data_IF_409271167994
#
_entry.id   IF_409271167994
#
_cell.length_a   1.000
_cell.length_b   1.000
_cell.length_c   1.000
_cell.angle_alpha   90.00
_cell.angle_beta   90.00
_cell.angle_gamma   90.00
#
_symmetry.space_group_name_H-M   'P 1'
#
loop_
_entity.id
_entity.type
_entity.pdbx_description
1 polymer ?
#
# COMPACT_ATOMS: atom_id res chain seq x y z
N UNK A 1 23.56 56.54 3.33
CA UNK A 1 23.56 57.49 4.55
C UNK A 1 22.05 57.87 4.16
N UNK A 2 20.97 57.96 5.12
CA UNK A 2 19.38 58.65 5.36
C UNK A 2 18.55 57.53 4.44
N UNK A 3 17.84 56.78 5.57
CA UNK A 3 16.33 56.91 5.98
C UNK A 3 15.16 56.48 5.15
N UNK A 4 14.26 55.71 5.45
CA UNK A 4 12.80 56.29 5.25
C UNK A 4 11.98 55.43 4.12
N UNK A 5 11.51 54.19 4.22
CA UNK A 5 10.42 53.49 3.84
C UNK A 5 10.28 52.35 5.10
N UNK A 6 8.40 53.37 5.40
CA UNK A 6 7.67 52.34 6.51
C UNK A 6 7.03 50.96 6.35
N UNK A 7 6.90 50.07 7.15
CA UNK A 7 6.35 49.08 7.48
C UNK A 7 4.71 49.21 7.35
N UNK A 8 4.09 47.95 6.10
CA UNK A 8 2.67 48.00 6.27
C UNK A 8 2.51 48.03 4.68
N UNK A 9 2.73 47.04 3.48
CA UNK A 9 1.72 46.55 2.96
C UNK A 9 1.75 44.89 2.44
N UNK A 10 0.30 44.37 2.88
CA UNK A 10 -0.26 43.29 2.98
C UNK A 10 -0.62 43.11 1.44
N UNK A 11 0.30 41.99 0.75
CA UNK A 11 -0.71 41.47 -0.89
C UNK A 11 -0.67 40.10 -0.16
N UNK A 12 -1.94 40.29 -0.52
CA UNK A 12 -3.08 39.22 -0.22
C UNK A 12 -2.38 37.52 -0.94
N UNK A 13 -2.17 36.82 0.04
CA UNK A 13 -1.89 35.56 -0.43
C UNK A 13 -3.32 34.68 -0.53
N UNK A 14 -4.40 34.40 -1.20
CA UNK A 14 -5.58 33.60 -0.79
C UNK A 14 -4.89 32.60 -0.55
N UNK A 15 -4.47 32.24 1.16
CA UNK A 15 -4.69 31.25 1.46
C UNK A 15 -6.42 30.47 2.33
N UNK A 16 -7.01 30.18 1.15
CA UNK A 16 -8.36 29.19 1.52
C UNK A 16 -7.86 28.54 2.69
N UNK A 17 -8.97 28.61 3.96
CA UNK A 17 -8.17 27.79 4.80
C UNK A 17 -8.33 26.25 4.93
N UNK A 18 -7.01 25.77 5.23
CA UNK A 18 -7.12 24.48 5.50
C UNK A 18 -7.58 23.98 6.47
N UNK A 19 -8.26 22.46 6.20
CA UNK A 19 -9.62 21.74 6.37
C UNK A 19 -8.83 21.62 7.90
N UNK A 20 -9.70 21.30 9.22
CA UNK A 20 -9.62 21.05 10.42
C UNK A 20 -8.71 19.73 10.25
N UNK A 21 -8.72 19.06 9.66
CA UNK A 21 -8.15 17.82 9.50
C UNK A 21 -6.37 17.85 9.12
N UNK A 22 -5.96 18.79 8.49
CA UNK A 22 -4.98 19.35 8.02
C UNK A 22 -4.19 19.68 9.32
N UNK A 23 -4.88 20.77 9.89
CA UNK A 23 -4.44 21.18 11.46
C UNK A 23 -3.95 20.44 12.62
N UNK A 24 -4.98 19.03 12.67
CA UNK A 24 -5.00 18.17 13.54
C UNK A 24 -3.82 16.78 13.44
N UNK A 25 -3.88 16.55 12.33
CA UNK A 25 -2.81 15.82 11.66
C UNK A 25 -1.54 16.76 11.93
N UNK A 26 -0.95 17.67 11.42
CA UNK A 26 0.19 19.02 11.31
C UNK A 26 0.77 18.55 12.89
N UNK A 27 -0.04 18.72 13.83
CA UNK A 27 0.60 19.16 15.57
C UNK A 27 0.94 17.39 15.65
N UNK A 28 0.39 16.63 15.31
CA UNK A 28 0.58 15.26 15.88
C UNK A 28 2.12 15.17 15.37
N UNK A 29 2.33 15.32 14.07
CA UNK A 29 3.67 14.68 13.50
C UNK A 29 4.75 15.59 13.93
N UNK A 30 4.81 16.35 14.88
CA UNK A 30 5.95 17.04 15.45
C UNK A 30 7.15 17.58 14.19
N UNK A 31 6.71 18.63 13.39
CA UNK A 31 6.99 19.37 12.76
C UNK A 31 7.47 20.90 14.01
N UNK A 32 7.88 21.01 14.45
CA UNK A 32 8.44 22.26 14.88
C UNK A 32 9.67 22.66 14.28
N UNK A 33 9.46 23.74 13.31
CA UNK A 33 10.60 24.54 13.29
C UNK A 33 10.10 25.67 13.99
N UNK A 34 11.44 25.82 15.25
CA UNK A 34 11.74 27.16 15.51
C UNK A 34 12.59 27.18 17.00
N UNK A 35 13.38 28.11 16.73
CA UNK A 35 14.49 28.35 17.36
C UNK A 35 14.61 28.30 18.80
N UNK A 36 15.29 27.67 20.04
CA UNK A 36 15.61 27.88 21.37
C UNK A 36 15.15 28.27 22.51
N UNK A 37 14.53 27.01 22.84
CA UNK A 37 14.47 27.14 24.53
C UNK A 37 14.61 25.79 25.34
N UNK A 38 15.01 26.16 25.86
CA UNK A 38 15.87 24.71 27.23
C UNK A 38 14.60 24.16 27.69
N UNK A 39 15.89 22.57 27.42
CA UNK A 39 14.37 21.53 28.19
C UNK A 39 14.50 21.55 29.56
N UNK A 40 13.00 21.62 30.45
CA UNK A 40 13.04 20.97 31.30
C UNK A 40 12.91 19.69 31.47
N UNK A 41 14.17 19.25 32.33
CA UNK A 41 14.64 17.93 32.97
C UNK A 41 13.36 17.82 34.25
N UNK A 42 12.50 17.05 33.34
CA UNK A 42 11.68 15.58 33.70
C UNK A 42 10.89 15.56 33.23
N UNK A 43 10.44 14.42 32.39
CA UNK A 43 10.28 13.94 31.46
C UNK A 43 10.22 12.16 32.18
N UNK A 44 9.24 11.75 33.31
CA UNK A 44 9.37 10.92 33.77
C UNK A 44 9.05 9.61 32.64
N UNK A 45 10.25 8.90 32.26
CA UNK A 45 9.75 7.57 31.77
C UNK A 45 8.88 6.45 31.83
N UNK A 46 7.84 6.76 32.12
CA UNK A 46 7.07 5.41 32.56
C UNK A 46 7.17 4.67 32.25
N UNK A 47 8.55 3.37 32.45
CA UNK A 47 9.04 2.40 31.60
C UNK A 47 7.63 1.26 32.94
N UNK A 48 6.67 1.22 32.12
CA UNK A 48 5.83 -0.34 32.36
C UNK A 48 6.80 -1.42 32.07
N UNK A 49 7.09 -2.30 33.37
CA UNK A 49 7.63 -3.69 32.90
C UNK A 49 7.16 -4.13 31.98
N UNK A 50 7.66 -4.64 30.58
CA UNK A 50 6.64 -5.13 29.99
C UNK A 50 7.10 -7.05 30.22
N UNK A 51 6.41 -7.71 30.91
CA UNK A 51 6.48 -9.64 30.60
C UNK A 51 6.75 -9.83 29.46
N UNK A 52 6.31 -11.13 29.46
CA UNK A 52 6.74 -11.88 28.26
C UNK A 52 6.10 -11.45 26.70
N UNK A 53 7.06 -11.18 26.26
CA UNK A 53 6.01 -10.75 24.73
C UNK A 53 5.89 -11.59 24.16
N UNK A 54 5.23 -12.18 23.79
CA UNK A 54 4.54 -12.87 22.65
C UNK A 54 5.00 -12.25 21.17
N UNK A 55 5.83 -13.19 20.53
CA UNK A 55 6.71 -12.55 19.16
C UNK A 55 5.26 -12.94 18.04
N UNK A 56 5.34 -12.28 16.94
CA UNK A 56 4.64 -12.54 15.50
C UNK A 56 4.99 -13.84 15.18
N UNK A 57 6.31 -14.64 15.56
CA UNK A 57 6.39 -16.03 14.86
C UNK A 57 5.37 -17.06 15.77
N UNK A 58 4.86 -16.96 17.07
CA UNK A 58 4.28 -17.51 17.87
C UNK A 58 3.16 -17.97 17.29
N UNK A 59 2.27 -16.41 16.59
CA UNK A 59 0.49 -16.86 16.24
C UNK A 59 0.68 -16.93 14.59
N UNK A 60 1.97 -16.61 13.93
CA UNK A 60 1.30 -16.32 12.79
C UNK A 60 0.76 -15.42 12.16
N UNK A 61 0.73 -15.41 10.62
CA UNK A 61 0.19 -13.96 9.75
C UNK A 61 -1.20 -14.43 10.14
N UNK A 62 -1.86 -15.01 9.84
CA UNK A 62 -3.90 -15.04 10.45
C UNK A 62 -3.95 -14.99 11.89
N UNK A 63 -3.16 -15.51 12.52
CA UNK A 63 -3.34 -15.31 13.85
C UNK A 63 -3.07 -13.74 14.51
N UNK A 64 -2.38 -13.01 14.04
CA UNK A 64 -1.72 -11.56 14.05
C UNK A 64 -2.96 -10.61 12.93
N UNK A 65 -3.13 -11.02 12.11
CA UNK A 65 -4.39 -10.43 11.92
C UNK A 65 -5.42 -10.37 12.25
N UNK A 66 -6.04 -11.46 12.89
CA UNK A 66 -7.27 -11.56 13.27
C UNK A 66 -7.51 -10.58 14.92
N UNK A 67 -5.80 -10.93 15.59
CA UNK A 67 -5.70 -10.33 16.78
C UNK A 67 -5.75 -8.34 16.35
N UNK A 68 -5.40 -8.40 15.29
CA UNK A 68 -5.07 -6.88 14.79
C UNK A 68 -6.56 -6.39 14.39
N UNK A 69 -7.50 -7.39 14.20
CA UNK A 69 -8.61 -6.69 13.62
C UNK A 69 -9.49 -6.46 14.59
N UNK A 70 -9.38 -7.05 15.99
CA UNK A 70 -10.16 -7.00 17.12
C UNK A 70 -9.86 -5.21 17.74
N UNK A 71 -8.77 -4.57 17.12
CA UNK A 71 -8.66 -3.39 17.05
C UNK A 71 -8.97 -2.67 16.26
N UNK A 72 -9.88 -2.91 15.53
CA UNK A 72 -10.32 -1.83 14.32
C UNK A 72 -12.29 -1.68 14.03
N UNK A 73 -12.69 -2.52 15.21
CA UNK A 73 -13.93 -3.27 14.71
C UNK A 73 -15.21 -2.02 15.40
N UNK A 74 -15.11 -0.56 14.62
CA UNK A 74 -16.26 0.18 14.87
C UNK A 74 -16.75 -0.17 13.55
N UNK A 75 -17.62 -0.30 13.05
CA UNK A 75 -18.34 -0.29 12.17
C UNK A 75 -18.71 0.57 11.43
N UNK A 76 -18.05 1.00 10.23
CA UNK A 76 -18.20 2.17 9.25
C UNK A 76 -19.30 2.02 8.26
N UNK A 77 -20.62 2.30 7.95
CA UNK A 77 -21.50 2.17 7.09
C UNK A 77 -21.34 1.82 5.60
N UNK A 78 -20.21 2.82 5.19
CA UNK A 78 -19.18 3.03 4.19
C UNK A 78 -18.54 1.77 3.59
N UNK A 79 -18.29 0.84 4.52
CA UNK A 79 -17.64 -0.28 4.71
C UNK A 79 -18.92 -1.46 4.16
N UNK A 80 -19.03 -1.48 3.06
CA UNK A 80 -19.35 -2.73 2.45
C UNK A 80 -19.26 -4.12 2.96
N UNK A 81 -17.88 -4.32 2.76
CA UNK A 81 -17.03 -5.73 2.91
C UNK A 81 -15.50 -5.08 3.57
N UNK A 82 -15.36 -5.53 4.78
CA UNK A 82 -13.76 -4.96 5.03
C UNK A 82 -12.80 -6.60 5.23
N UNK A 83 -12.13 -6.18 6.33
CA UNK A 83 -10.80 -7.02 6.64
C UNK A 83 -11.59 -8.56 6.32
N UNK A 84 -11.08 -9.74 5.07
CA UNK A 84 -11.02 -11.12 5.27
C UNK A 84 -11.69 -11.68 4.08
N UNK A 85 -11.91 -10.92 2.81
CA UNK A 85 -11.97 -10.55 1.49
C UNK A 85 -10.60 -10.39 0.73
N UNK A 86 -10.38 -11.16 -0.58
CA UNK A 86 -9.46 -10.55 -1.66
C UNK A 86 -9.06 -8.59 -1.56
N UNK A 87 -10.32 -7.71 -1.23
CA UNK A 87 -10.56 -6.76 -1.28
C UNK A 87 -11.15 -5.94 -0.45
N UNK A 88 -10.89 -5.14 -0.11
CA UNK A 88 -11.97 -3.99 0.86
C UNK A 88 -13.12 -3.61 -0.17
N UNK A 89 -14.12 -4.06 -0.05
CA UNK A 89 -15.45 -3.34 -0.51
C UNK A 89 -16.15 -2.06 0.03
N UNK A 90 -15.85 -1.16 -0.35
CA UNK A 90 -16.53 -0.13 -0.21
C UNK A 90 -17.68 1.00 -0.78
N UNK A 91 -18.30 1.51 -0.28
CA UNK A 91 -19.62 2.83 -1.17
C UNK A 91 -18.82 3.76 -1.81
N UNK A 92 -18.99 3.72 -2.98
CA UNK A 92 -19.21 4.20 -4.06
C UNK A 92 -20.09 5.50 -4.63
N UNK A 93 -19.65 6.39 -5.72
CA UNK A 93 -21.05 6.88 -6.31
C UNK A 93 -22.16 6.13 -6.40
N UNK A 94 -23.28 6.29 -6.69
CA UNK A 94 -24.40 5.77 -7.31
C UNK A 94 -24.68 4.06 -7.00
N UNK A 95 -24.46 3.68 -8.15
CA UNK A 95 -24.55 2.16 -8.05
C UNK A 95 -23.19 1.53 -8.14
N UNK A 96 -21.87 2.14 -8.12
CA UNK A 96 -20.76 1.89 -8.42
C UNK A 96 -20.25 1.20 -6.98
N UNK A 97 -19.65 0.01 -5.88
CA UNK A 97 -18.44 0.47 -5.04
C UNK A 97 -17.42 -0.01 -5.16
N UNK A 98 -16.77 0.76 -4.89
CA UNK A 98 -15.24 1.12 -4.50
C UNK A 98 -14.49 -0.29 -3.86
N UNK A 99 -13.82 -0.74 -4.99
CA UNK A 99 -12.98 -2.11 -4.46
C UNK A 99 -11.35 -1.41 -3.84
N UNK A 100 -10.84 -1.73 -2.94
CA UNK A 100 -9.26 -1.31 -2.09
C UNK A 100 -8.82 -2.42 -1.74
N UNK A 101 -7.31 -2.64 -2.66
CA UNK A 101 -6.34 -3.89 -2.48
C UNK A 101 -5.05 -3.18 -2.15
N UNK A 102 -3.98 -3.85 -1.24
CA UNK A 102 -2.60 -3.32 -1.31
C UNK A 102 -1.63 -4.53 -0.88
N UNK A 103 -0.92 -4.63 -2.23
CA UNK A 103 -0.04 -6.14 -1.96
C UNK A 103 1.33 -6.01 -1.94
N UNK A 104 2.41 -6.11 -0.85
CA UNK A 104 4.03 -5.90 -1.38
C UNK A 104 4.72 -6.84 -1.82
N UNK A 105 5.66 -6.41 -2.41
CA UNK A 105 7.09 -7.53 -3.18
C UNK A 105 8.15 -6.73 -2.43
N UNK A 106 8.85 -8.35 -1.44
CA UNK A 106 9.82 -7.19 -0.77
C UNK A 106 10.92 -8.17 -1.24
N UNK A 107 12.18 -7.72 -1.49
CA UNK A 107 13.25 -8.58 -2.08
C UNK A 107 13.72 -9.20 -0.97
N UNK A 108 14.44 -10.91 -1.37
CA UNK A 108 14.90 -11.58 -0.46
C UNK A 108 13.18 -12.69 -0.30
N UNK A 109 12.46 -12.10 -0.44
CA UNK A 109 10.54 -13.24 0.09
C UNK A 109 10.10 -13.22 -1.11
N UNK A 110 9.56 -12.30 -1.94
CA UNK A 110 8.76 -12.53 -3.21
C UNK A 110 9.49 -12.51 -4.65
N UNK A 111 10.72 -12.30 -4.70
CA UNK A 111 11.51 -12.05 -5.51
C UNK A 111 12.97 -11.99 -5.19
N UNK A 112 13.62 -12.01 -6.28
CA UNK A 112 15.40 -12.06 -6.03
C UNK A 112 16.00 -11.40 -7.20
N UNK A 113 16.69 -9.95 -6.96
CA UNK A 113 16.84 -9.34 -7.67
C UNK A 113 17.99 -10.09 -9.75
N UNK A 114 18.52 -10.94 -8.85
CA UNK A 114 19.02 -11.71 -9.97
C UNK A 114 18.35 -13.11 -10.87
N UNK A 115 17.15 -13.57 -10.33
CA UNK A 115 16.26 -13.74 -11.09
C UNK A 115 15.25 -13.26 -11.71
N UNK A 116 15.31 -12.13 -11.61
CA UNK A 116 14.15 -11.52 -12.20
C UNK A 116 14.38 -10.19 -13.04
N UNK A 117 14.32 -9.71 -14.02
CA UNK A 117 14.68 -8.44 -14.92
C UNK A 117 13.62 -7.07 -13.96
N UNK A 118 14.12 -6.18 -14.02
CA UNK A 118 12.95 -5.12 -13.23
C UNK A 118 11.88 -4.87 -13.84
N UNK A 119 11.78 -4.87 -15.33
CA UNK A 119 10.83 -4.78 -16.52
C UNK A 119 9.74 -5.99 -15.90
N UNK A 120 10.04 -7.16 -15.71
CA UNK A 120 9.22 -8.64 -15.19
C UNK A 120 9.01 -8.00 -13.45
N UNK A 121 9.85 -7.25 -13.03
CA UNK A 121 9.33 -7.11 -11.44
C UNK A 121 8.17 -6.20 -11.54
N UNK A 122 8.25 -5.38 -11.89
CA UNK A 122 7.21 -3.99 -12.07
C UNK A 122 5.70 -4.84 -13.17
N UNK A 123 5.95 -5.66 -14.08
CA UNK A 123 4.99 -6.45 -14.32
C UNK A 123 4.27 -7.19 -13.39
N UNK A 124 5.01 -8.07 -12.33
CA UNK A 124 4.78 -8.40 -11.54
C UNK A 124 4.31 -8.17 -10.31
N UNK A 125 4.74 -6.93 -9.83
CA UNK A 125 4.53 -6.25 -8.74
C UNK A 125 3.03 -5.78 -9.22
N UNK A 126 2.32 -5.13 -9.87
CA UNK A 126 1.04 -4.81 -10.15
C UNK A 126 -0.27 -6.16 -10.88
N UNK A 127 0.58 -6.72 -11.63
CA UNK A 127 -0.37 -8.24 -11.64
C UNK A 127 -1.03 -9.15 -10.74
N UNK A 128 -0.35 -9.19 -9.07
CA UNK A 128 -0.69 -9.71 -7.82
C UNK A 128 -2.31 -8.46 -7.98
N UNK A 129 -2.15 -7.22 -7.60
CA UNK A 129 -3.08 -6.85 -6.93
C UNK A 129 -4.59 -6.61 -8.01
N UNK A 130 -4.13 -6.65 -9.36
CA UNK A 130 -4.95 -7.04 -10.84
C UNK A 130 -5.69 -8.19 -10.52
N UNK A 131 -5.21 -9.18 -10.11
CA UNK A 131 -5.62 -10.35 -9.80
C UNK A 131 -6.89 -10.62 -8.54
N UNK A 132 -6.30 -9.51 -7.35
CA UNK A 132 -7.57 -9.67 -6.41
C UNK A 132 -8.82 -9.00 -6.86
N UNK A 133 -8.30 -7.52 -7.67
CA UNK A 133 -9.27 -7.28 -7.85
C UNK A 133 -10.29 -7.85 -9.01
N UNK A 134 -10.02 -8.73 -9.27
CA UNK A 134 -10.17 -10.07 -10.57
C UNK A 134 -11.41 -10.89 -10.03
N UNK A 135 -10.39 -11.06 -9.22
CA UNK A 135 -11.24 -12.25 -8.30
C UNK A 135 -12.76 -12.00 -7.60
N UNK A 136 -12.83 -10.69 -7.78
CA UNK A 136 -14.21 -9.97 -6.73
C UNK A 136 -14.97 -9.30 -7.56
N UNK A 137 -14.14 -9.89 -9.00
CA UNK A 137 -15.16 -9.05 -10.51
C UNK A 137 -15.23 -8.03 -10.51
N UNK A 138 -14.31 -7.38 -10.27
CA UNK A 138 -14.15 -5.90 -10.09
C UNK A 138 -13.30 -5.35 -11.60
N UNK A 139 -13.10 -3.94 -12.02
CA UNK A 139 -12.59 -3.45 -12.53
C UNK A 139 -11.32 -2.73 -12.18
N UNK A 140 -10.54 -2.71 -12.75
CA UNK A 140 -9.50 -1.93 -11.68
C UNK A 140 -9.49 -0.28 -12.47
N UNK A 141 -9.01 0.33 -12.08
CA UNK A 141 -9.02 1.85 -12.18
C UNK A 141 -7.70 2.90 -11.88
N UNK A 142 -7.32 2.93 -10.67
CA UNK A 142 -6.45 3.51 -10.51
C UNK A 142 -4.98 2.74 -9.39
N UNK A 143 -3.93 3.38 -9.67
CA UNK A 143 -3.23 2.55 -8.83
C UNK A 143 -2.06 3.46 -8.30
N UNK A 144 -1.62 3.29 -7.08
CA UNK A 144 -0.48 4.23 -6.41
C UNK A 144 0.61 3.39 -6.10
N UNK A 145 2.02 3.45 -6.46
CA UNK A 145 3.41 2.95 -6.25
C UNK A 145 3.77 3.85 -4.65
N UNK A 146 4.31 2.78 -3.71
CA UNK A 146 5.06 3.15 -2.43
C UNK A 146 6.44 2.14 -2.68
N UNK A 147 7.27 3.20 -2.52
CA UNK A 147 8.21 2.08 -3.31
C UNK A 147 10.09 2.43 -2.10
N UNK A 148 10.55 1.64 -1.64
CA UNK A 148 11.53 1.91 -0.70
C UNK A 148 12.88 1.30 -1.11
N UNK A 149 13.50 1.92 -1.49
CA UNK A 149 15.00 1.17 -2.52
C UNK A 149 16.13 1.56 -1.74
N UNK A 150 17.51 1.35 -1.52
CA UNK A 150 18.62 1.54 -1.50
C UNK A 150 19.35 2.74 -2.29
N UNK A 151 19.87 3.53 -1.77
CA UNK A 151 20.29 5.01 -1.96
C UNK A 151 21.44 4.75 -3.56
N UNK A 152 21.72 3.53 -3.65
CA UNK A 152 22.66 3.20 -4.63
C UNK A 152 21.70 2.51 -5.79
N UNK A 153 20.77 2.14 -6.01
CA UNK A 153 19.86 1.92 -7.13
C UNK A 153 20.16 2.94 -8.12
N UNK A 154 20.60 1.94 -9.15
CA UNK A 154 20.55 2.63 -10.50
C UNK A 154 18.71 2.89 -11.09
N UNK A 155 19.61 4.37 -11.66
CA UNK A 155 18.11 4.94 -12.21
C UNK A 155 17.59 4.29 -13.45
N UNK A 156 18.52 3.56 -13.69
CA UNK A 156 18.01 2.76 -15.69
C UNK A 156 17.26 1.37 -14.68
N UNK A 157 17.65 0.97 -13.59
CA UNK A 157 16.56 -0.05 -13.07
C UNK A 157 15.41 0.62 -12.66
N UNK A 158 14.98 1.28 -12.39
CA UNK A 158 13.78 2.17 -11.22
C UNK A 158 12.60 2.82 -13.27
N UNK A 159 13.78 2.91 -14.34
CA UNK A 159 12.83 2.87 -15.76
C UNK A 159 12.67 2.18 -16.11
N UNK A 160 12.85 0.71 -15.91
CA UNK A 160 12.40 -0.55 -16.35
C UNK A 160 11.48 -1.23 -15.37
N UNK A 161 11.37 -0.79 -14.32
CA UNK A 161 11.19 -1.13 -13.17
C UNK A 161 9.45 -0.46 -13.39
N UNK A 162 9.36 0.66 -14.01
CA UNK A 162 8.21 1.66 -14.19
C UNK A 162 7.87 1.42 -15.44
N UNK A 163 8.45 0.58 -16.29
CA UNK A 163 7.52 0.14 -17.70
C UNK A 163 7.33 -0.45 -17.55
N UNK A 164 7.72 -1.74 -16.81
CA UNK A 164 6.82 -2.75 -16.53
C UNK A 164 5.53 -2.68 -15.56
N UNK A 165 5.80 -1.74 -14.70
CA UNK A 165 4.36 -1.25 -14.33
C UNK A 165 3.55 -1.07 -14.99
N UNK A 166 3.99 0.07 -15.92
CA UNK A 166 3.15 1.04 -16.70
C UNK A 166 2.26 -0.08 -17.98
N UNK A 167 3.34 -0.93 -18.38
CA UNK A 167 2.59 -1.73 -19.39
C UNK A 167 1.33 -3.11 -18.71
N UNK A 168 1.65 -3.30 -18.02
CA UNK A 168 1.00 -4.27 -16.88
C UNK A 168 -0.64 -3.52 -16.98
N UNK A 169 -0.72 -1.82 -16.24
CA UNK A 169 -1.27 -1.11 -15.96
C UNK A 169 -2.48 -0.80 -17.39
N UNK A 170 -1.75 -0.09 -18.09
CA UNK A 170 -2.41 -0.41 -19.73
C UNK A 170 -3.17 -1.29 -20.14
N UNK A 171 -2.61 -2.48 -20.15
CA UNK A 171 -3.16 -3.45 -20.66
C UNK A 171 -4.33 -3.93 -19.50
N UNK A 172 -4.35 -3.87 -18.37
CA UNK A 172 -5.44 -4.61 -18.08
C UNK A 172 -6.68 -3.05 -17.64
N UNK A 173 -6.03 -2.16 -18.43
CA UNK A 173 -7.17 -0.68 -18.50
C UNK A 173 -7.15 0.65 -17.15
N UNK A 174 -6.21 0.37 -16.23
CA UNK A 174 -5.86 1.17 -14.75
C UNK A 174 -4.93 1.78 -15.35
N UNK A 175 -4.93 2.66 -14.33
CA UNK A 175 -3.55 4.06 -14.46
C UNK A 175 -2.85 4.32 -13.05
N UNK A 176 -1.27 4.59 -13.59
CA UNK A 176 -0.68 4.87 -12.20
C UNK A 176 -0.81 6.39 -11.89
N UNK A 177 -1.33 6.54 -10.69
CA UNK A 177 -1.73 7.91 -10.54
C UNK A 177 -0.59 8.48 -9.43
N UNK A 178 0.22 8.33 -8.96
CA UNK A 178 0.82 8.76 -7.76
C UNK A 178 1.72 7.50 -7.23
N UNK A 179 2.39 7.86 -5.84
CA UNK A 179 3.01 7.17 -5.00
C UNK A 179 4.05 7.78 -4.38
N UNK A 180 4.63 7.28 -3.54
CA UNK A 180 5.98 7.36 -2.63
C UNK A 180 7.11 7.07 -2.71
N UNK A 181 7.71 7.42 -2.56
CA UNK A 181 9.45 6.59 -2.44
C UNK A 181 10.44 7.43 -1.47
N UNK A 182 11.34 6.07 -0.43
CA UNK A 182 11.50 6.34 0.48
C UNK A 182 12.82 5.38 0.14
N UNK A 183 13.71 5.75 1.24
CA UNK A 183 14.85 4.79 1.30
C UNK A 183 15.14 3.71 2.46
N UNK A 184 15.82 2.84 1.72
CA UNK A 184 15.80 1.41 2.71
C UNK A 184 16.99 0.65 2.47
N UNK A 185 18.08 1.13 3.12
CA UNK A 185 19.84 0.83 2.83
C UNK A 185 19.67 -0.64 2.43
N UNK A 186 19.24 -1.81 3.00
CA UNK A 186 19.65 -3.10 2.24
C UNK A 186 18.68 -3.95 1.67
N UNK A 187 17.68 -3.12 1.12
CA UNK A 187 16.03 -4.13 0.47
C UNK A 187 15.32 -2.93 -0.59
N UNK A 188 14.86 -3.60 -1.63
CA UNK A 188 13.61 -2.99 -2.59
C UNK A 188 12.84 -3.69 -1.59
N UNK A 189 11.47 -2.72 -1.71
CA UNK A 189 10.24 -3.11 -1.33
C UNK A 189 9.32 -2.03 -1.95
N UNK A 190 8.50 -3.17 -3.08
CA UNK A 190 7.15 -2.25 -3.95
C UNK A 190 6.04 -2.86 -3.01
N UNK A 191 5.18 -1.58 -2.76
CA UNK A 191 3.57 -1.69 -2.86
C UNK A 191 2.92 -1.12 -3.42
N UNK A 192 2.13 -2.06 -3.77
CA UNK A 192 1.30 -1.57 -5.05
C UNK A 192 -0.09 -1.52 -3.86
N UNK A 193 -0.75 -0.25 -4.52
CA UNK A 193 -2.00 0.31 -3.84
C UNK A 193 -2.97 0.10 -5.20
N UNK A 194 -3.61 -1.02 -5.22
CA UNK A 194 -5.02 -0.98 -6.10
C UNK A 194 -6.42 -0.31 -5.83
N UNK A 195 -7.02 0.59 -6.63
CA UNK A 195 -8.52 0.85 -6.86
C UNK A 195 -8.97 0.56 -7.66
N UNK A 196 -10.15 -0.20 -7.94
CA UNK A 196 -11.25 -0.94 -8.55
C UNK A 196 -12.49 -0.49 -8.45
N UNK A 197 -13.87 -0.74 -9.32
CA UNK A 197 -15.18 -0.43 -9.23
C UNK A 197 -15.33 -1.80 -9.73
N UNK A 198 -16.84 -2.07 -8.58
CA UNK A 198 -17.80 -3.33 -9.13
C UNK A 198 -19.09 -3.05 -8.72
N UNK A 199 -20.56 -3.21 -9.92
CA UNK A 199 -21.62 -2.81 -9.59
C UNK A 199 -22.19 -3.81 -8.31
N UNK A 200 -22.84 -2.74 -7.54
CA UNK A 200 -23.36 -3.45 -6.12
C UNK A 200 -24.32 -4.38 -6.52
N UNK A 201 -24.42 -5.57 -6.01
CA UNK A 201 -24.92 -7.13 -6.26
C UNK A 201 -23.83 -7.51 -6.82
N UNK A 202 -23.18 -7.14 -7.33
CA UNK A 202 -22.03 -8.11 -8.70
C UNK A 202 -20.84 -8.44 -7.81
N UNK A 203 -20.02 -7.85 -7.14
CA UNK A 203 -19.40 -8.47 -6.45
C UNK A 203 -19.16 -9.73 -5.89
N UNK A 204 -18.04 -10.32 -6.50
CA UNK A 204 -17.88 -12.08 -6.14
C UNK A 204 -17.21 -12.25 -5.01
N UNK A 205 -17.83 -12.26 -3.58
CA UNK A 205 -17.14 -12.57 -2.13
C UNK A 205 -16.99 -14.21 -2.07
N UNK A 206 -16.06 -14.27 -1.25
CA UNK A 206 -15.62 -15.64 -0.47
C UNK A 206 -16.78 -16.22 0.04
N UNK A 207 -17.67 -15.42 0.85
CA UNK A 207 -18.58 -15.97 1.70
C UNK A 207 -19.77 -16.52 0.47
N UNK A 208 -20.29 -16.12 -0.72
CA UNK A 208 -21.37 -16.51 -1.66
C UNK A 208 -21.40 -17.47 -2.22
N UNK A 209 -20.42 -19.03 -1.65
CA UNK A 209 -21.10 -20.14 -2.31
C UNK A 209 -21.75 -20.89 -1.48
N UNK A 210 -22.63 -21.77 -1.95
CA UNK A 210 -23.26 -22.94 -1.78
C UNK A 210 -23.41 -24.20 -1.96
N UNK A 211 -23.61 -25.26 -1.14
CA UNK A 211 -23.99 -26.34 -1.72
C UNK A 211 -24.79 -26.55 -2.71
N UNK A 212 -23.98 -27.34 -3.78
CA UNK A 212 -24.08 -27.97 -5.05
C UNK A 212 -23.45 -27.05 -6.05
N UNK A 213 -22.84 -25.88 -5.89
CA UNK A 213 -21.81 -25.11 -6.65
C UNK A 213 -20.77 -26.22 -6.85
N UNK A 214 -20.22 -25.84 -8.51
CA UNK A 214 -19.43 -26.06 -9.15
C UNK A 214 -17.98 -25.90 -8.66
N UNK A 215 -16.81 -26.17 -8.38
CA UNK A 215 -15.16 -25.80 -7.72
C UNK A 215 -14.44 -25.68 -9.29
N UNK A 216 -14.59 -24.57 -9.96
CA UNK A 216 -13.72 -24.38 -11.29
C UNK A 216 -12.32 -23.34 -10.93
N UNK A 217 -11.28 -23.98 -11.26
CA UNK A 217 -10.07 -23.14 -11.72
C UNK A 217 -9.93 -22.40 -13.17
N UNK A 218 -8.94 -20.91 -13.20
CA UNK A 218 -8.86 -20.94 -14.26
C UNK A 218 -7.13 -21.07 -14.77
N UNK A 219 -6.48 -21.13 -16.01
CA UNK A 219 -5.52 -21.53 -16.63
C UNK A 219 -4.92 -23.23 -16.31
N UNK A 220 -4.00 -23.06 -15.27
CA UNK A 220 -3.24 -24.37 -15.19
C UNK A 220 -2.24 -23.91 -13.49
N UNK A 221 -2.31 -24.88 -12.73
CA UNK A 221 -1.97 -24.75 -11.11
C UNK A 221 -0.26 -25.04 -11.20
N UNK A 222 0.31 -24.55 -10.84
CA UNK A 222 2.34 -25.41 -10.46
C UNK A 222 2.60 -24.75 -11.05
N UNK A 223 2.88 -23.96 -12.21
CA UNK A 223 3.62 -23.33 -13.31
C UNK A 223 4.54 -22.48 -12.24
N UNK A 224 4.05 -22.00 -11.43
CA UNK A 224 4.80 -20.87 -11.05
C UNK A 224 5.75 -21.04 -9.98
N UNK A 225 5.15 -22.33 -8.87
CA UNK A 225 6.00 -23.43 -7.90
C UNK A 225 6.95 -23.82 -8.82
N UNK A 226 6.92 -24.83 -9.96
CA UNK A 226 8.11 -25.21 -10.92
C UNK A 226 8.56 -24.55 -10.99
N UNK A 227 8.14 -23.27 -11.74
CA UNK A 227 9.36 -22.00 -12.51
C UNK A 227 10.51 -21.74 -11.49
N UNK A 228 9.44 -21.04 -10.08
CA UNK A 228 10.55 -21.17 -8.46
C UNK A 228 11.44 -22.51 -8.73
N UNK A 229 11.18 -23.67 -8.33
CA UNK A 229 11.81 -24.61 -8.49
C UNK A 229 13.23 -24.61 -9.27
N UNK A 230 12.94 -24.46 -10.60
CA UNK A 230 13.96 -24.95 -11.62
C UNK A 230 15.16 -23.18 -11.61
N UNK A 231 14.48 -22.20 -11.25
CA UNK A 231 15.24 -21.02 -10.83
C UNK A 231 16.18 -21.10 -10.08
N UNK A 232 15.59 -21.36 -9.04
CA UNK A 232 16.21 -22.12 -7.72
C UNK A 232 17.74 -22.82 -7.60
N UNK A 233 17.53 -23.70 -8.61
CA UNK A 233 18.50 -25.19 -8.80
C UNK A 233 19.75 -24.09 -9.60
N UNK A 234 19.50 -23.20 -10.69
CA UNK A 234 20.23 -23.12 -11.40
C UNK A 234 21.19 -21.81 -10.72
N UNK A 235 20.67 -21.89 -9.51
CA UNK A 235 21.26 -20.93 -8.07
C UNK A 235 22.52 -21.56 -7.47
N UNK A 236 22.84 -22.70 -7.50
CA UNK A 236 23.71 -23.37 -6.28
C UNK A 236 24.77 -24.24 -6.90
#
# INVERSE_FOLDING_TARGET
MSSLIKPGELFPFCCKRPSLLFTKLHKRMGYFFDDGFACPESFAVYHKSWGIRMKVSEIGEFGLIERLRQHLQEPDPRVVVGMGDDVAVLEGPGEMLLLATCDIQVEGVHFLPRLITPYQLGRKALAINLSDIAAMGGIPDFALISLAFPSDTEVEFMDELYRGLKDEADEAGAKIVGGNMARLPERLAIDVFLLGRVERGKALLRSGARPGDLIVVTGHLGDSAAGLSLLLKEVR
#
